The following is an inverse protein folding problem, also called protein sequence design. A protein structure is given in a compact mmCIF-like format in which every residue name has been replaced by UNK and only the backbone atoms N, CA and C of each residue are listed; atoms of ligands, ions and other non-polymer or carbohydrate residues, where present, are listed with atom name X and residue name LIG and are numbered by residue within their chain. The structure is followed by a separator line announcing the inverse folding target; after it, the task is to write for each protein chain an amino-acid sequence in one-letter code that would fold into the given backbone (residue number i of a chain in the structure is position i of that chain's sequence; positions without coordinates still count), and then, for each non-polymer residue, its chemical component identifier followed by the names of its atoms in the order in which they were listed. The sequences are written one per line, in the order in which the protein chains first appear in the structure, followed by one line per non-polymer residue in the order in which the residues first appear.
data_IF_673074884553
#
_entry.id   IF_673074884553
#
_cell.length_a   1.000
_cell.length_b   1.000
_cell.length_c   1.000
_cell.angle_alpha   90.00
_cell.angle_beta   90.00
_cell.angle_gamma   90.00
#
_symmetry.space_group_name_H-M   'P 1'
#
loop_
_entity.id
_entity.type
_entity.pdbx_description
1 polymer ?
#
# COMPACT_ATOMS: atom_id res chain seq x y z
N UNK A 1 9.03 20.79 35.19
CA UNK A 1 7.78 21.92 34.42
C UNK A 1 7.44 20.54 33.20
N UNK A 2 6.13 20.43 33.25
CA UNK A 2 6.12 19.33 32.38
C UNK A 2 4.91 20.27 31.43
N UNK A 3 5.55 20.88 30.34
CA UNK A 3 4.47 21.18 29.79
C UNK A 3 3.19 19.84 29.31
N UNK A 4 1.97 20.51 29.15
CA UNK A 4 1.29 19.81 29.11
C UNK A 4 0.20 20.67 27.73
N UNK A 5 0.38 19.37 26.50
CA UNK A 5 -0.05 19.48 25.63
C UNK A 5 -2.11 19.73 25.83
N UNK A 6 -2.49 20.12 24.83
CA UNK A 6 -4.23 20.56 25.07
C UNK A 6 -4.26 19.08 24.00
N UNK A 7 -5.73 18.89 24.11
CA UNK A 7 -6.40 17.70 23.53
C UNK A 7 -6.41 18.40 22.16
N UNK A 8 -6.97 19.30 21.65
CA UNK A 8 -6.59 20.15 20.50
C UNK A 8 -5.59 19.46 19.36
N UNK A 9 -4.12 20.09 20.29
CA UNK A 9 -2.63 19.74 20.09
C UNK A 9 -2.48 18.68 20.14
N UNK A 10 -2.79 17.45 20.92
CA UNK A 10 -2.87 16.26 20.45
C UNK A 10 -3.36 15.41 19.49
N UNK A 11 -4.80 16.42 19.22
CA UNK A 11 -5.27 15.94 17.63
C UNK A 11 -5.09 16.58 16.41
N UNK A 12 -4.30 17.28 16.47
CA UNK A 12 -3.06 18.16 15.68
C UNK A 12 -1.90 17.37 14.93
N UNK A 13 -1.48 16.58 16.16
CA UNK A 13 -0.47 15.61 16.04
C UNK A 13 -1.17 14.24 15.11
N UNK A 14 -2.32 13.52 15.56
CA UNK A 14 -2.56 12.95 15.50
C UNK A 14 -3.12 12.63 13.80
N UNK A 15 -3.15 13.94 12.98
CA UNK A 15 -3.62 14.29 11.50
C UNK A 15 -2.51 13.88 10.59
N UNK A 16 -0.86 13.67 11.10
CA UNK A 16 0.22 14.07 10.32
C UNK A 16 0.75 12.61 9.62
N UNK A 17 1.10 11.82 10.82
CA UNK A 17 1.62 10.81 10.15
C UNK A 17 1.68 9.84 8.41
N UNK A 18 0.15 9.56 8.62
CA UNK A 18 -0.46 8.88 7.59
C UNK A 18 -0.43 9.81 6.37
N UNK A 19 -0.78 10.78 6.55
CA UNK A 19 -1.34 12.34 5.44
C UNK A 19 0.64 12.21 4.69
N UNK A 20 1.10 12.54 5.51
CA UNK A 20 2.94 13.01 5.07
C UNK A 20 3.34 11.81 4.29
N UNK A 21 3.21 10.33 4.71
CA UNK A 21 3.47 8.92 4.20
C UNK A 21 2.76 9.09 2.58
N UNK A 22 2.02 9.17 3.00
CA UNK A 22 0.69 9.09 1.56
C UNK A 22 0.80 10.35 0.71
N UNK A 23 1.42 11.52 1.13
CA UNK A 23 1.79 12.74 0.22
C UNK A 23 3.53 12.68 -0.62
N UNK A 24 3.72 12.12 0.35
CA UNK A 24 5.48 11.80 0.37
C UNK A 24 5.53 10.79 -0.96
N UNK A 25 4.46 9.30 -0.68
CA UNK A 25 4.57 8.35 -1.47
C UNK A 25 3.53 8.93 -3.16
N UNK A 26 2.81 9.74 -3.34
CA UNK A 26 2.36 10.34 -4.32
C UNK A 26 2.92 10.84 -4.99
N UNK A 27 3.69 12.12 -4.14
CA UNK A 27 4.89 12.43 -5.33
C UNK A 27 6.05 11.62 -5.65
N UNK A 28 6.46 10.70 -5.15
CA UNK A 28 7.14 9.30 -5.58
C UNK A 28 6.93 8.76 -6.51
N UNK A 29 5.38 8.19 -6.70
CA UNK A 29 4.45 7.38 -7.43
C UNK A 29 4.40 8.23 -8.92
N UNK A 30 3.93 9.84 -8.54
CA UNK A 30 4.10 10.51 -9.72
C UNK A 30 5.09 10.36 -10.32
N UNK A 31 5.87 10.78 -9.99
CA UNK A 31 7.09 10.67 -11.09
C UNK A 31 7.47 9.59 -11.62
N UNK A 32 7.45 8.15 -10.97
CA UNK A 32 7.38 6.79 -11.03
C UNK A 32 6.68 6.28 -12.45
N UNK A 33 5.17 6.48 -11.93
CA UNK A 33 4.08 5.89 -12.74
C UNK A 33 3.40 7.32 -13.28
N UNK A 34 3.63 8.01 -13.86
CA UNK A 34 2.48 9.55 -14.40
C UNK A 34 1.76 9.28 -15.75
N UNK A 35 1.49 7.64 -16.08
CA UNK A 35 0.70 7.04 -17.07
C UNK A 35 -0.87 6.97 -15.95
N UNK A 36 -0.39 6.35 -14.34
CA UNK A 36 -1.26 5.71 -13.70
C UNK A 36 -1.77 7.37 -13.32
N UNK A 37 -1.04 7.85 -12.65
CA UNK A 37 -1.76 9.03 -12.29
C UNK A 37 -2.62 9.67 -13.00
N UNK A 38 -2.34 9.74 -14.00
CA UNK A 38 -3.14 10.89 -15.26
C UNK A 38 -4.48 9.68 -15.34
N UNK A 39 -4.66 8.33 -15.91
CA UNK A 39 -5.57 7.27 -15.78
C UNK A 39 -6.29 7.06 -14.76
N UNK A 40 -6.22 6.82 -13.59
CA UNK A 40 -7.05 6.98 -12.31
C UNK A 40 -7.38 8.27 -11.58
N UNK A 41 -6.34 9.03 -11.79
CA UNK A 41 -6.70 10.26 -10.85
C UNK A 41 -6.77 11.30 -11.79
N UNK A 42 -6.61 11.54 -12.76
CA UNK A 42 -6.49 12.94 -13.27
C UNK A 42 -5.56 13.74 -12.51
N UNK A 43 -4.49 13.49 -12.16
CA UNK A 43 -2.99 13.78 -11.28
C UNK A 43 -3.61 14.34 -10.21
N UNK A 44 -5.22 14.43 -10.04
CA UNK A 44 -5.91 15.25 -8.89
C UNK A 44 -4.79 14.71 -7.14
N UNK A 45 -4.18 15.55 -6.94
CA UNK A 45 -3.17 15.41 -5.58
C UNK A 45 -4.09 15.07 -4.36
N UNK A 46 -5.49 15.19 -3.93
CA UNK A 46 -6.09 15.11 -2.93
C UNK A 46 -6.96 13.57 -3.22
N UNK A 47 -7.45 13.70 -4.39
CA UNK A 47 -7.86 12.02 -4.44
C UNK A 47 -6.75 10.95 -4.48
N UNK A 48 -5.44 11.33 -4.96
CA UNK A 48 -4.23 10.24 -5.07
C UNK A 48 -4.08 9.95 -3.15
N UNK A 49 -3.89 11.15 -2.74
CA UNK A 49 -3.49 10.88 -0.84
C UNK A 49 -3.96 10.53 -0.55
N UNK A 50 -5.29 11.05 -0.71
CA UNK A 50 -6.66 10.01 0.08
C UNK A 50 -6.82 8.67 -0.29
N UNK A 51 -6.30 7.87 -1.61
CA UNK A 51 -6.25 6.56 -2.00
C UNK A 51 -5.24 6.57 -1.46
N UNK A 52 -4.10 6.54 -1.67
CA UNK A 52 -2.61 6.07 -0.62
C UNK A 52 -3.10 6.08 0.61
N UNK A 53 -3.62 6.77 1.55
CA UNK A 53 -3.61 7.03 2.89
C UNK A 53 -4.25 5.49 3.18
N UNK A 54 -5.82 5.18 2.94
CA UNK A 54 -6.61 4.30 3.13
C UNK A 54 -5.57 2.70 2.67
N UNK A 55 -4.72 2.79 1.71
CA UNK A 55 -3.52 1.64 1.69
C UNK A 55 -3.12 1.44 2.58
N UNK A 56 -2.55 2.90 2.75
CA UNK A 56 -1.57 2.67 4.30
C UNK A 56 -1.81 2.53 5.04
N UNK A 57 -2.98 2.76 6.05
CA UNK A 57 -3.59 2.01 7.43
C UNK A 57 -4.33 0.90 7.03
N UNK A 58 -5.05 0.40 6.04
CA UNK A 58 -5.08 -0.95 5.91
C UNK A 58 -3.64 -2.04 6.41
N UNK A 59 -2.89 -1.93 5.75
CA UNK A 59 -1.76 -2.77 5.71
C UNK A 59 -1.29 -2.77 7.76
N UNK A 60 -1.61 -2.22 7.96
CA UNK A 60 -1.12 -2.30 9.45
C UNK A 60 -1.24 -3.35 10.17
N UNK A 61 -2.51 -3.72 9.90
CA UNK A 61 -3.12 -5.15 10.29
C UNK A 61 -2.59 -6.37 10.39
N UNK A 62 -1.25 -6.00 8.91
CA UNK A 62 -0.26 -7.28 8.68
C UNK A 62 0.75 -6.66 9.01
N UNK A 63 1.01 -5.60 9.88
CA UNK A 63 2.60 -5.16 10.21
C UNK A 63 2.36 -5.01 12.03
N UNK A 64 1.50 -6.10 12.55
CA UNK A 64 2.02 -5.47 14.29
C UNK A 64 3.13 -5.88 14.55
N UNK A 65 3.39 -5.39 15.55
CA UNK A 65 4.44 -5.70 16.53
C UNK A 65 5.80 -5.17 15.93
N UNK A 66 5.59 -4.27 14.76
CA UNK A 66 6.90 -4.12 13.94
C UNK A 66 6.78 -2.73 13.68
N UNK A 67 5.86 -1.90 14.29
CA UNK A 67 5.96 -0.53 14.45
C UNK A 67 6.97 0.45 14.68
N UNK A 68 7.47 0.01 15.92
CA UNK A 68 8.79 -0.04 16.28
C UNK A 68 10.44 0.05 14.91
N UNK A 69 10.07 -0.45 14.15
CA UNK A 69 11.20 -1.16 13.38
C UNK A 69 11.23 0.62 11.83
N UNK A 70 12.76 0.64 12.10
CA UNK A 70 12.90 1.71 10.86
C UNK A 70 12.61 1.57 9.91
N UNK A 71 12.29 0.13 9.72
CA UNK A 71 11.46 -0.44 8.17
C UNK A 71 10.10 0.11 7.60
N UNK A 72 9.37 0.12 9.05
CA UNK A 72 7.87 0.22 9.16
C UNK A 72 7.47 0.94 8.00
N UNK A 73 8.00 2.28 7.89
CA UNK A 73 6.77 3.18 6.74
C UNK A 73 7.56 2.45 5.51
N UNK A 74 8.49 2.31 5.38
CA UNK A 74 8.87 1.28 4.29
C UNK A 74 8.20 0.51 3.38
N UNK A 75 7.33 -0.95 4.19
CA UNK A 75 6.63 -1.49 4.55
C UNK A 75 5.47 -1.14 3.89
N UNK A 76 4.73 0.03 4.92
CA UNK A 76 3.46 0.99 4.13
C UNK A 76 3.72 1.27 3.04
N UNK A 77 4.44 1.78 2.42
CA UNK A 77 5.08 2.93 1.18
C UNK A 77 4.83 1.51 -0.18
N UNK A 78 5.42 0.36 0.21
CA UNK A 78 5.17 -0.59 -0.87
C UNK A 78 4.45 -1.68 -1.07
N UNK A 79 3.49 -1.22 0.44
CA UNK A 79 1.63 -1.83 0.02
C UNK A 79 1.11 -0.92 -0.64
N UNK A 80 0.92 0.63 -0.38
CA UNK A 80 0.88 1.23 -0.71
C UNK A 80 0.52 1.70 -2.78
N UNK A 81 1.96 1.05 -2.97
CA UNK A 81 2.11 1.44 -4.30
C UNK A 81 1.54 -0.08 -4.65
N UNK A 82 1.86 -0.97 -4.38
CA UNK A 82 1.19 -2.00 -5.04
C UNK A 82 -0.36 -1.74 -5.50
N UNK A 83 -1.09 -1.35 -4.23
CA UNK A 83 -2.40 -0.80 -4.64
C UNK A 83 -2.12 0.21 -5.34
N UNK A 84 -1.52 1.16 -6.07
CA UNK A 84 -1.95 2.55 -6.55
C UNK A 84 -1.57 1.51 -7.83
N UNK A 85 -0.43 0.79 -8.54
CA UNK A 85 -0.55 0.11 -9.46
C UNK A 85 -1.88 -0.59 -10.03
N UNK A 86 -2.11 -1.03 -8.83
CA UNK A 86 -3.88 -2.30 -9.21
C UNK A 86 -4.69 -1.40 -9.46
N UNK A 87 -4.58 -0.31 -9.14
CA UNK A 87 -6.21 0.94 -8.51
C UNK A 87 -6.77 0.13 -7.68
N UNK A 88 -6.53 -0.30 -6.85
CA UNK A 88 -7.03 -0.97 -5.82
C UNK A 88 -7.15 -1.70 -4.32
N UNK A 89 -6.91 -0.38 -3.47
CA UNK A 89 -6.92 -0.25 -1.80
C UNK A 89 -7.57 -2.09 -1.57
N UNK A 90 -8.43 -2.87 -1.94
CA UNK A 90 -9.33 -3.95 -1.22
C UNK A 90 -8.07 -5.45 -2.47
N UNK A 91 -6.90 -5.29 -2.59
CA UNK A 91 -6.16 -6.04 -2.76
C UNK A 91 -6.20 -7.43 -1.81
N UNK A 92 -6.32 -7.17 -0.72
CA UNK A 92 -6.94 -8.56 0.48
C UNK A 92 -8.48 -8.98 0.26
N UNK A 93 -9.24 -8.54 -0.83
CA UNK A 93 -10.15 -8.79 -0.86
C UNK A 93 -9.98 -10.72 -1.76
N UNK A 94 -9.16 -10.20 -2.49
CA UNK A 94 -8.68 -11.70 -3.73
C UNK A 94 -8.01 -12.60 -2.28
N UNK A 95 -8.65 -14.20 -2.43
CA UNK A 95 -8.01 -15.04 -1.54
C UNK A 95 -6.71 -15.28 -1.79
N UNK A 96 -6.21 -14.90 -2.56
CA UNK A 96 -4.38 -15.66 -2.95
C UNK A 96 -4.04 -14.95 -2.26
N UNK A 97 -4.02 -13.49 -2.68
CA UNK A 97 -3.32 -12.25 -1.86
C UNK A 97 -3.70 -12.28 -0.54
N UNK A 98 -4.88 -12.22 0.08
CA UNK A 98 -5.22 -12.78 1.38
C UNK A 98 -4.54 -13.79 1.99
N UNK A 99 -4.06 -15.06 1.97
CA UNK A 99 -3.71 -16.10 1.95
C UNK A 99 -2.44 -16.06 2.19
N UNK A 100 -1.40 -14.81 1.34
CA UNK A 100 -0.08 -14.58 2.05
C UNK A 100 -0.18 -13.42 2.76
N UNK A 101 -0.57 -12.79 3.09
CA UNK A 101 -0.81 -11.20 3.90
C UNK A 101 -1.12 -12.39 5.72
N UNK A 102 -1.60 -12.99 5.49
CA UNK A 102 -2.36 -13.67 6.43
C UNK A 102 -1.14 -14.88 7.02
N UNK A 103 -0.50 -15.19 6.47
CA UNK A 103 0.38 -16.26 6.41
C UNK A 103 1.67 -16.39 7.72
N UNK A 104 1.07 -17.49 8.77
CA UNK A 104 1.62 -16.87 9.63
C UNK A 104 3.04 -17.47 10.16
N UNK A 105 3.73 -18.60 9.55
CA UNK A 105 4.90 -18.56 8.63
C UNK A 105 5.72 -17.95 8.45
N UNK A 106 5.49 -16.79 8.20
CA UNK A 106 6.26 -15.91 7.41
C UNK A 106 6.31 -14.64 8.37
N UNK A 107 7.68 -13.93 8.46
CA UNK A 107 7.86 -12.69 9.25
C UNK A 107 6.85 -11.16 8.90
N UNK A 108 6.33 -10.19 9.08
CA UNK A 108 5.50 -9.48 9.08
C UNK A 108 5.44 -8.82 8.11
N UNK A 109 6.82 -8.30 7.92
CA UNK A 109 7.05 -7.71 6.39
C UNK A 109 7.79 -8.44 5.06
N UNK A 110 7.70 -9.81 5.25
CA UNK A 110 8.49 -10.45 4.15
C UNK A 110 7.27 -10.70 3.65
N UNK A 111 5.64 -11.10 4.00
CA UNK A 111 4.37 -11.45 2.93
C UNK A 111 4.46 -10.05 2.33
N UNK A 112 4.59 -9.38 2.66
CA UNK A 112 4.40 -7.61 1.67
C UNK A 112 5.36 -7.84 0.29
N UNK A 113 6.79 -7.97 1.24
CA UNK A 113 7.53 -8.47 -0.22
C UNK A 113 7.35 -9.36 -1.27
N UNK A 114 6.95 -10.18 -0.59
CA UNK A 114 6.63 -11.47 -1.70
C UNK A 114 5.06 -10.88 -2.60
N UNK A 115 4.38 -10.29 -2.11
CA UNK A 115 3.33 -9.43 -3.02
C UNK A 115 4.38 -8.76 -3.71
N UNK A 116 4.92 -7.82 -3.51
CA UNK A 116 5.66 -6.74 -4.39
C UNK A 116 6.80 -7.68 -5.16
N UNK A 117 7.14 -8.65 -4.85
CA UNK A 117 8.09 -8.98 -5.58
C UNK A 117 6.45 -10.15 -6.86
N UNK A 118 5.99 -10.76 -6.49
CA UNK A 118 4.84 -10.98 -7.59
C UNK A 118 4.21 -10.05 -8.32
N UNK A 119 4.11 -8.79 -8.19
CA UNK A 119 3.52 -7.71 -9.02
C UNK A 119 5.35 -7.35 -9.91
N UNK A 120 6.01 -7.13 -9.58
CA UNK A 120 7.22 -6.65 -10.23
C UNK A 120 7.60 -8.05 -10.75
N UNK A 121 7.52 -9.47 -10.97
CA UNK A 121 7.38 -10.46 -11.75
C UNK A 121 6.67 -10.21 -13.16
N UNK A 122 5.25 -10.29 -12.11
CA UNK A 122 4.02 -9.71 -13.24
C UNK A 122 4.13 -8.50 -13.77
N UNK A 123 4.60 -7.75 -13.70
CA UNK A 123 4.88 -6.13 -14.56
C UNK A 123 5.99 -6.20 -15.81
N UNK A 124 6.98 -7.39 -15.14
CA UNK A 124 8.61 -7.59 -16.20
C UNK A 124 8.65 -8.84 -17.31
N UNK A 125 7.82 -9.73 -16.97
CA UNK A 125 7.20 -10.81 -17.62
C UNK A 125 6.14 -11.27 -18.39
N UNK A 126 6.69 -11.12 -19.79
CA UNK A 126 5.21 -11.34 -20.54
C UNK A 126 4.54 -12.39 -20.35
N UNK A 127 5.05 -13.54 -19.79
CA UNK A 127 4.54 -14.85 -20.06
C UNK A 127 3.87 -14.74 -18.63
N UNK A 128 4.54 -14.17 -17.62
CA UNK A 128 3.44 -13.64 -16.37
C UNK A 128 1.95 -13.27 -16.35
N UNK A 129 2.51 -11.68 -17.08
CA UNK A 129 1.30 -11.12 -17.56
C UNK A 129 0.07 -11.90 -17.74
N UNK A 130 0.32 -12.72 -18.97
CA UNK A 130 -0.57 -13.68 -19.73
C UNK A 130 -1.31 -14.71 -18.59
N UNK A 131 -0.33 -15.40 -17.69
CA UNK A 131 -0.92 -15.90 -16.73
C UNK A 131 -1.82 -15.29 -15.37
N UNK A 132 -1.53 -14.48 -15.58
CA UNK A 132 -2.43 -13.48 -14.39
C UNK A 132 -3.50 -12.72 -14.94
N UNK A 133 -3.80 -12.30 -16.52
CA UNK A 133 -4.54 -12.31 -17.36
C UNK A 133 -5.74 -13.41 -17.42
N UNK A 134 -4.91 -14.36 -17.65
CA UNK A 134 -5.87 -16.08 -17.27
C UNK A 134 -6.72 -16.24 -16.18
N UNK A 135 -5.69 -16.01 -15.03
CA UNK A 135 -6.83 -15.92 -13.76
C UNK A 135 -7.59 -15.02 -13.55
N UNK A 136 -7.50 -13.70 -13.93
CA UNK A 136 -8.20 -12.52 -13.54
C UNK A 136 -10.30 -13.21 -14.41
N UNK A 137 -9.77 -13.94 -15.51
CA UNK A 137 -11.22 -13.98 -16.59
C UNK A 137 -11.49 -15.56 -15.81
N UNK A 138 -11.12 -16.61 -14.79
CA UNK A 138 -11.35 -17.90 -14.17
C UNK A 138 -12.42 -16.80 -12.83
N UNK A 139 -13.64 -17.23 -12.59
CA UNK A 139 -14.42 -16.95 -12.06
C UNK A 139 -14.62 -17.87 -10.96
N UNK A 140 -13.18 -17.48 -9.72
CA UNK A 140 -13.34 -18.83 -8.90
C UNK A 140 -14.86 -18.63 -7.97
N UNK A 141 -15.29 -19.50 -8.13
CA UNK A 141 -17.07 -19.69 -6.99
C UNK A 141 -16.79 -20.57 -5.34
#
# INVERSE_FOLDING_TARGET
MAIKFTQEQIDSFITTREEDLALLNWNRLKVIYPDLTEKYFNNDVDKGVKFLEIAHTRVKKYLTEVEDDDGYNQWRTVYGEICFILNDNKIDDDPWNRGILEERLWPHFLRIDILAGVLESSLNNPDSQKFYAALEKQKWG
#
